data_IF_489236846984
#
_entry.id   IF_489236846984
#
_cell.length_a   1.000
_cell.length_b   1.000
_cell.length_c   1.000
_cell.angle_alpha   90.00
_cell.angle_beta   90.00
_cell.angle_gamma   90.00
#
_symmetry.space_group_name_H-M   'P 1'
#
loop_
_entity.id
_entity.type
_entity.pdbx_description
1 polymer ?
#
# COMPACT_ATOMS: atom_id res chain seq x y z
N UNK A 1 18.22 -5.58 -31.10
CA UNK A 1 17.71 -3.88 -30.85
C UNK A 1 16.60 -3.17 -31.29
N UNK A 2 15.49 -3.82 -31.87
CA UNK A 2 14.43 -3.18 -32.47
C UNK A 2 13.44 -3.55 -31.60
N UNK A 3 13.17 -4.45 -30.79
CA UNK A 3 12.21 -4.22 -29.77
C UNK A 3 11.79 -3.54 -28.55
N UNK A 4 13.42 -3.01 -28.02
CA UNK A 4 13.74 -1.99 -27.02
C UNK A 4 13.33 -0.32 -27.31
N UNK A 5 13.38 -0.01 -28.59
CA UNK A 5 12.76 0.75 -29.50
C UNK A 5 11.05 1.41 -29.85
N UNK A 6 10.51 0.13 -29.66
CA UNK A 6 9.18 -0.03 -30.12
C UNK A 6 8.15 0.37 -28.05
N UNK A 7 8.77 0.10 -27.23
CA UNK A 7 8.12 -0.01 -26.18
C UNK A 7 8.12 1.35 -25.65
N UNK A 8 9.52 2.15 -26.01
CA UNK A 8 9.42 3.62 -25.34
C UNK A 8 8.75 4.58 -25.91
N UNK A 9 8.20 4.07 -26.97
CA UNK A 9 7.38 5.46 -27.71
C UNK A 9 5.56 5.31 -27.57
N UNK A 10 5.11 3.68 -27.70
CA UNK A 10 3.88 3.24 -27.05
C UNK A 10 3.10 4.11 -25.53
N UNK A 11 4.50 3.86 -25.04
CA UNK A 11 3.67 4.14 -23.30
C UNK A 11 4.50 5.90 -22.83
N UNK A 12 4.89 6.15 -23.03
CA UNK A 12 5.54 7.63 -23.13
C UNK A 12 4.47 8.91 -22.67
N UNK A 13 3.31 8.77 -24.31
CA UNK A 13 2.25 9.09 -23.94
C UNK A 13 1.50 8.77 -22.61
N UNK A 14 1.57 8.14 -22.64
CA UNK A 14 0.20 7.33 -21.06
C UNK A 14 0.81 7.91 -19.87
N UNK A 15 2.14 7.42 -19.76
CA UNK A 15 2.93 8.09 -18.26
C UNK A 15 3.00 9.68 -18.51
N UNK A 16 3.49 10.48 -19.55
CA UNK A 16 3.28 11.85 -19.43
C UNK A 16 1.72 12.55 -19.65
N UNK A 17 0.63 11.54 -20.06
CA UNK A 17 -0.60 12.31 -19.72
C UNK A 17 -0.89 12.04 -18.17
N UNK A 18 -0.54 10.89 -17.57
CA UNK A 18 -0.64 10.59 -15.95
C UNK A 18 0.30 11.44 -15.11
N UNK A 19 0.96 12.02 -15.84
CA UNK A 19 2.33 12.99 -14.86
C UNK A 19 1.15 14.42 -14.69
N UNK A 20 0.60 14.80 -16.15
CA UNK A 20 0.17 15.84 -16.23
C UNK A 20 -1.22 15.83 -15.48
N UNK A 21 -2.56 14.98 -15.45
CA UNK A 21 -2.99 14.99 -14.58
C UNK A 21 -2.75 14.99 -13.26
N UNK A 22 -1.71 14.45 -12.27
CA UNK A 22 -0.58 14.96 -11.25
C UNK A 22 -0.34 15.89 -10.84
N UNK A 23 -0.56 16.50 -11.39
CA UNK A 23 0.08 17.76 -11.52
C UNK A 23 -0.46 19.03 -10.97
N UNK A 24 -1.74 18.51 -11.12
CA UNK A 24 -3.04 19.54 -11.58
C UNK A 24 -4.01 18.90 -10.39
N UNK A 25 -3.39 18.21 -9.12
CA UNK A 25 -4.47 17.34 -7.77
C UNK A 25 -3.45 17.71 -6.73
N UNK A 26 -4.83 17.90 -5.96
CA UNK A 26 -3.54 18.57 -4.46
C UNK A 26 -3.43 17.72 -3.56
N UNK A 27 -2.20 17.99 -3.08
CA UNK A 27 -1.46 17.25 -2.37
C UNK A 27 -2.30 15.63 -1.45
N UNK A 28 -3.43 15.84 -1.20
CA UNK A 28 -3.97 14.80 -0.67
C UNK A 28 -5.44 14.23 -1.31
N UNK A 29 -5.48 14.40 -2.24
CA UNK A 29 -6.69 13.95 -2.94
C UNK A 29 -6.95 12.06 -3.51
N UNK A 30 -7.73 11.56 -3.46
CA UNK A 30 -8.08 10.40 -3.91
C UNK A 30 -8.57 10.22 -5.18
N UNK A 31 -7.73 9.52 -5.95
CA UNK A 31 -7.37 9.61 -7.67
C UNK A 31 -7.35 7.81 -8.17
N UNK A 32 -7.09 7.24 -6.97
CA UNK A 32 -7.38 5.96 -8.07
C UNK A 32 -8.22 4.72 -7.73
N UNK A 33 -9.24 5.19 -6.37
CA UNK A 33 -9.76 4.19 -5.77
C UNK A 33 -11.17 4.97 -6.97
N UNK A 34 -12.30 4.15 -6.79
CA UNK A 34 -13.26 4.40 -7.49
C UNK A 34 -14.40 4.82 -6.61
N UNK A 35 -15.59 4.82 -7.01
CA UNK A 35 -16.52 5.80 -5.74
C UNK A 35 -16.73 4.37 -4.68
N UNK A 36 -17.30 2.81 -5.25
CA UNK A 36 -17.48 1.82 -4.08
C UNK A 36 -15.92 2.03 -3.54
N UNK A 37 -15.00 1.96 -3.60
CA UNK A 37 -13.65 1.47 -2.99
C UNK A 37 -13.60 2.77 -2.22
N UNK A 38 -13.91 3.69 -2.72
CA UNK A 38 -13.44 5.38 -1.53
C UNK A 38 -14.87 5.39 -0.09
N UNK A 39 -16.09 4.65 -0.94
CA UNK A 39 -17.32 4.31 0.18
C UNK A 39 -16.74 2.80 1.07
N UNK A 40 -16.14 2.13 0.91
CA UNK A 40 -15.88 1.10 1.20
C UNK A 40 -14.47 0.21 1.50
N UNK A 41 -13.43 1.45 2.16
CA UNK A 41 -11.75 1.21 2.15
C UNK A 41 -11.35 -0.16 2.37
N UNK A 42 -12.04 -0.85 3.41
CA UNK A 42 -11.53 -1.60 4.19
C UNK A 42 -11.74 -2.94 3.40
N UNK A 43 -13.02 -2.77 2.03
CA UNK A 43 -12.63 -4.18 0.70
C UNK A 43 -11.14 -3.95 -0.10
N UNK A 44 -11.19 -2.76 -0.21
CA UNK A 44 -9.23 -2.64 -0.85
C UNK A 44 -8.60 -3.66 -0.04
N UNK A 45 -8.26 -3.05 0.97
CA UNK A 45 -7.35 -3.94 2.10
C UNK A 45 -7.76 -5.11 2.09
N UNK A 46 -8.84 -5.94 2.02
CA UNK A 46 -9.43 -7.14 1.93
C UNK A 46 -9.29 -7.53 1.00
N UNK A 47 -9.22 -7.21 -0.48
CA UNK A 47 -9.15 -7.82 -1.55
C UNK A 47 -7.51 -8.07 -1.95
N UNK A 48 -6.60 -6.82 -1.59
CA UNK A 48 -5.40 -6.97 -1.66
C UNK A 48 -4.38 -8.20 -1.16
N UNK A 49 -5.23 -8.67 -0.12
CA UNK A 49 -4.62 -9.68 0.95
C UNK A 49 -5.67 -10.63 0.77
N UNK A 50 -6.31 -10.98 0.06
CA UNK A 50 -6.79 -12.50 -0.56
C UNK A 50 -6.14 -12.91 -1.85
N UNK A 51 -5.53 -12.05 -2.67
CA UNK A 51 -4.62 -11.77 -4.05
C UNK A 51 -3.41 -13.49 -3.65
N UNK A 52 -3.00 -13.05 -2.42
CA UNK A 52 -1.54 -13.75 -1.92
C UNK A 52 -1.51 -13.69 -0.50
N UNK A 53 -0.76 -14.56 0.05
CA UNK A 53 -0.01 -14.54 1.29
C UNK A 53 0.98 -13.35 1.36
N UNK A 54 1.12 -12.82 2.77
CA UNK A 54 1.86 -11.88 3.44
C UNK A 54 2.76 -11.87 2.71
N UNK A 55 4.58 -12.93 2.94
CA UNK A 55 5.62 -13.19 2.17
C UNK A 55 4.91 -12.66 0.33
N UNK A 56 4.50 -13.15 0.12
CA UNK A 56 4.18 -13.34 -1.40
C UNK A 56 3.87 -11.77 -1.98
N UNK A 57 3.12 -10.95 -0.86
CA UNK A 57 2.84 -9.52 -1.39
C UNK A 57 4.35 -8.81 -0.69
N UNK A 58 4.83 -9.18 0.16
CA UNK A 58 6.27 -8.53 0.48
C UNK A 58 7.55 -8.55 -0.70
N UNK A 59 7.21 -9.88 -0.75
CA UNK A 59 8.41 -10.67 -1.72
C UNK A 59 7.91 -9.62 -3.30
N UNK A 60 6.78 -9.36 -4.16
CA UNK A 60 6.13 -8.58 -4.81
C UNK A 60 6.42 -7.23 -4.71
N UNK A 61 6.38 -6.50 -3.64
CA UNK A 61 6.37 -5.16 -3.18
C UNK A 61 8.17 -4.79 -3.42
N UNK A 62 8.89 -5.83 -2.93
CA UNK A 62 10.49 -5.58 -2.81
C UNK A 62 11.32 -5.70 -4.33
N UNK A 63 10.59 -6.89 -5.17
CA UNK A 63 10.73 -7.23 -6.35
C UNK A 63 10.52 -5.48 -7.06
N UNK A 64 9.10 -5.11 -7.15
CA UNK A 64 8.43 -4.13 -7.78
C UNK A 64 9.68 -2.87 -7.30
N UNK A 65 9.53 -2.46 -6.20
CA UNK A 65 10.99 -1.41 -5.57
C UNK A 65 12.21 -1.49 -6.49
N UNK A 66 12.76 -2.85 -6.53
CA UNK A 66 14.01 -3.02 -6.45
C UNK A 66 13.98 -2.72 -8.32
N UNK A 67 12.98 -3.19 -9.48
CA UNK A 67 13.12 -3.56 -10.46
C UNK A 67 12.79 -2.06 -10.75
N UNK A 68 11.97 -0.74 -10.48
CA UNK A 68 11.79 0.46 -10.10
C UNK A 68 13.09 1.29 -10.06
N UNK A 69 13.67 0.70 -8.90
CA UNK A 69 14.97 1.72 -8.60
C UNK A 69 16.15 1.18 -9.62
N UNK A 70 15.77 0.57 -10.40
CA UNK A 70 16.80 -0.05 -11.45
C UNK A 70 17.93 -0.57 -10.74
N UNK A 71 18.27 -1.14 -9.08
CA UNK A 71 18.86 -1.95 -8.79
C UNK A 71 19.59 -3.42 -8.49
N UNK A 72 18.66 -3.56 -9.75
CA UNK A 72 18.72 -5.26 -10.22
C UNK A 72 19.76 -5.64 -11.04
N UNK A 73 21.21 -5.63 -11.03
CA UNK A 73 22.24 -6.13 -11.85
C UNK A 73 21.43 -7.19 -13.28
N UNK A 74 20.10 -8.36 -12.27
CA UNK A 74 19.59 -9.34 -12.94
C UNK A 74 18.46 -8.71 -13.32
N UNK A 75 17.99 -8.11 -14.37
CA UNK A 75 16.71 -7.56 -15.26
C UNK A 75 15.73 -9.00 -15.27
N UNK A 76 15.62 -9.49 -14.84
CA UNK A 76 14.65 -10.36 -15.59
C UNK A 76 13.12 -9.75 -15.41
N UNK A 77 13.43 -9.44 -16.79
CA UNK A 77 12.04 -8.74 -17.87
C UNK A 77 11.10 -9.03 -16.87
N UNK A 78 10.34 -7.68 -16.42
CA UNK A 78 9.16 -8.07 -16.16
C UNK A 78 8.43 -7.34 -17.05
N UNK A 79 7.00 -8.21 -17.29
CA UNK A 79 6.34 -7.29 -18.21
C UNK A 79 5.85 -6.17 -17.64
N UNK A 80 5.83 -4.78 -18.61
CA UNK A 80 5.50 -3.90 -18.32
C UNK A 80 3.95 -3.40 -18.05
N UNK A 81 3.17 -4.45 -18.00
CA UNK A 81 1.49 -4.74 -17.48
C UNK A 81 1.98 -5.31 -16.34
N UNK A 82 2.81 -6.18 -16.15
CA UNK A 82 2.86 -6.57 -14.38
C UNK A 82 3.56 -5.55 -13.65
N UNK A 83 4.18 -4.06 -13.89
CA UNK A 83 4.70 -3.39 -13.63
C UNK A 83 3.14 -2.21 -12.98
N UNK A 84 2.77 -1.99 -14.13
CA UNK A 84 1.86 -0.96 -13.81
C UNK A 84 0.84 -1.34 -13.03
N UNK A 85 0.15 -2.98 -12.92
CA UNK A 85 -0.76 -3.49 -11.98
C UNK A 85 0.16 -3.92 -10.68
N UNK A 86 1.00 -3.99 -10.79
CA UNK A 86 1.51 -3.89 -9.18
C UNK A 86 1.62 -2.31 -8.48
N UNK A 87 1.88 -1.69 -9.21
CA UNK A 87 1.94 0.11 -8.90
C UNK A 87 0.41 0.27 -8.66
N UNK A 88 -0.94 0.15 -9.15
CA UNK A 88 -2.05 0.50 -9.30
C UNK A 88 -2.44 -0.40 -8.05
N UNK A 89 -2.54 -1.55 -7.93
CA UNK A 89 -2.87 -1.96 -6.56
C UNK A 89 -2.25 -1.47 -4.96
N UNK A 90 -0.89 -1.17 -5.28
CA UNK A 90 -0.12 -0.61 -4.20
C UNK A 90 -0.89 1.09 -3.84
N UNK A 91 -1.20 1.56 -5.28
CA UNK A 91 -1.47 2.68 -4.67
C UNK A 91 -3.04 2.88 -4.37
N UNK A 92 -4.30 1.95 -4.75
CA UNK A 92 -4.96 1.74 -4.29
C UNK A 92 -4.75 1.54 -2.71
N UNK A 93 -4.26 0.38 -2.60
CA UNK A 93 -4.12 0.07 -0.90
C UNK A 93 -3.54 0.87 0.09
N UNK A 94 -2.39 2.14 -0.56
CA UNK A 94 -2.21 3.69 0.39
C UNK A 94 -3.59 4.15 0.52
N UNK A 95 -3.79 4.76 -0.99
CA UNK A 95 -5.31 5.60 -0.87
C UNK A 95 -6.01 5.00 -0.09
N UNK A 96 -6.52 3.46 0.36
CA UNK A 96 -7.80 3.20 1.05
C UNK A 96 -7.33 3.53 2.49
N UNK A 97 -5.83 3.26 2.50
CA UNK A 97 -5.10 3.13 3.88
C UNK A 97 -5.37 4.73 4.57
N UNK A 98 -5.60 5.40 3.76
CA UNK A 98 -5.38 6.82 4.33
C UNK A 98 -7.04 7.40 4.67
N UNK A 99 -7.44 6.83 3.81
CA UNK A 99 -9.22 7.29 4.34
C UNK A 99 -9.53 6.38 5.66
N UNK A 100 -8.85 5.06 5.40
CA UNK A 100 -8.73 4.38 6.99
C UNK A 100 -8.37 5.03 8.39
N UNK A 101 -7.26 5.76 7.85
CA UNK A 101 -7.00 6.26 9.12
C UNK A 101 -7.68 7.37 9.77
N UNK A 102 -8.71 7.72 9.54
CA UNK A 102 -10.23 8.39 10.43
C UNK A 102 -10.61 7.82 10.86
N UNK A 103 -11.32 6.90 10.24
CA UNK A 103 -12.01 5.22 11.02
C UNK A 103 -11.93 5.01 11.99
N UNK A 104 -12.89 4.77 12.52
CA UNK A 104 -12.83 3.91 13.99
C UNK A 104 -12.59 2.15 13.84
N UNK A 105 -10.84 2.07 13.18
CA UNK A 105 -11.04 0.75 13.24
C UNK A 105 -10.58 0.07 14.45
N UNK A 106 -11.07 -1.01 14.76
CA UNK A 106 -10.79 -1.67 15.87
C UNK A 106 -11.07 -0.91 17.15
N UNK A 107 -12.19 -1.19 17.66
CA UNK A 107 -13.33 -0.86 18.70
C UNK A 107 -13.40 -1.32 19.57
N UNK A 108 -12.55 -2.14 20.39
CA UNK A 108 -12.64 -2.58 21.81
C UNK A 108 -12.20 -1.69 22.57
N UNK A 109 -13.21 -0.84 22.82
CA UNK A 109 -13.66 0.35 24.07
C UNK A 109 -13.52 -0.48 25.53
N UNK A 110 -11.97 -1.06 25.70
CA UNK A 110 -11.31 -1.11 27.21
C UNK A 110 -11.31 -0.50 28.23
N UNK A 111 -11.39 0.08 29.09
CA UNK A 111 -10.59 0.69 30.22
C UNK A 111 -9.33 0.59 30.92
N UNK A 112 -8.84 1.59 30.59
CA UNK A 112 -7.18 1.47 30.88
C UNK A 112 -6.52 0.84 31.68
N UNK A 113 -7.04 0.25 32.88
CA UNK A 113 -6.76 -0.68 34.24
C UNK A 113 -6.88 -2.11 34.03
N UNK A 114 -7.92 -2.63 33.06
CA UNK A 114 -8.21 -4.01 33.40
C UNK A 114 -8.31 -4.66 31.51
N UNK A 115 -8.05 -3.64 30.51
CA UNK A 115 -7.83 -3.94 29.27
C UNK A 115 -6.19 -4.64 29.11
N UNK A 116 -5.76 -4.97 29.70
CA UNK A 116 -4.39 -5.30 29.55
C UNK A 116 -4.53 -7.33 29.23
N UNK A 117 -5.21 -7.68 30.25
CA UNK A 117 -5.45 -9.18 30.33
C UNK A 117 -6.12 -9.50 29.31
N UNK A 118 -7.36 -9.43 29.24
CA UNK A 118 -8.39 -9.73 27.83
C UNK A 118 -7.62 -9.47 26.71
N UNK A 119 -6.83 -7.99 26.77
CA UNK A 119 -6.21 -8.16 24.87
C UNK A 119 -5.30 -8.83 24.78
N UNK A 120 -4.46 -9.15 25.86
CA UNK A 120 -3.58 -9.90 25.69
C UNK A 120 -3.66 -11.82 25.82
N UNK A 121 -4.97 -11.46 26.00
CA UNK A 121 -5.31 -12.78 26.19
C UNK A 121 -6.13 -13.31 24.12
N UNK A 122 -6.94 -12.35 23.81
CA UNK A 122 -7.66 -12.35 22.42
C UNK A 122 -6.24 -12.29 21.63
N UNK A 123 -5.47 -11.40 22.06
CA UNK A 123 -4.39 -11.73 20.69
C UNK A 123 -3.17 -12.53 20.71
N UNK A 124 -3.22 -13.42 22.27
CA UNK A 124 -2.70 -14.57 21.96
C UNK A 124 -3.36 -15.57 21.21
N UNK A 125 -4.14 -15.63 21.39
CA UNK A 125 -5.34 -16.64 20.74
C UNK A 125 -5.58 -16.60 19.69
N UNK A 126 -5.62 -15.12 19.04
CA UNK A 126 -5.86 -15.04 17.54
C UNK A 126 -4.15 -15.22 16.86
N UNK A 127 -2.94 -15.28 17.45
CA UNK A 127 -1.91 -14.97 16.86
C UNK A 127 -1.39 -16.34 16.59
N UNK A 128 -2.23 -17.34 17.29
CA UNK A 128 -2.25 -19.09 17.15
C UNK A 128 -2.44 -19.24 16.15
N UNK A 129 -3.60 -18.36 15.76
CA UNK A 129 -4.51 -18.86 14.57
C UNK A 129 -3.95 -18.28 13.12
N UNK A 130 -3.50 -17.54 13.15
CA UNK A 130 -3.10 -16.25 12.53
C UNK A 130 -1.73 -16.75 11.44
N UNK A 131 -1.07 -16.77 10.59
CA UNK A 131 0.14 -18.58 9.76
C UNK A 131 1.14 -16.69 10.11
N UNK A 132 0.75 -15.64 9.47
CA UNK A 132 1.41 -14.18 10.14
C UNK A 132 0.70 -13.60 10.78
N UNK A 133 1.30 -12.54 11.76
CA UNK A 133 1.40 -11.87 12.88
C UNK A 133 2.31 -10.51 12.34
N UNK A 134 1.60 -9.41 12.95
CA UNK A 134 2.79 -8.20 13.54
C UNK A 134 3.12 -8.35 14.64
N UNK A 135 4.94 -8.37 14.29
CA UNK A 135 5.83 -8.29 15.11
C UNK A 135 6.53 -7.09 16.24
N UNK A 136 5.86 -6.05 15.32
CA UNK A 136 6.69 -4.78 15.79
C UNK A 136 5.69 -3.72 16.02
N UNK A 137 4.08 -4.32 16.72
CA UNK A 137 3.18 -3.51 16.85
C UNK A 137 2.77 -3.91 18.31
N UNK A 138 2.44 -3.18 19.29
CA UNK A 138 2.47 -3.06 20.84
C UNK A 138 0.62 -3.48 20.56
N UNK A 139 0.68 -4.06 21.42
CA UNK A 139 -0.65 -4.18 21.88
C UNK A 139 -1.76 -3.76 21.62
N UNK A 140 -1.60 -2.21 21.91
CA UNK A 140 -2.69 -1.22 21.74
C UNK A 140 -2.62 -0.63 20.13
N UNK A 141 -1.82 -0.61 19.63
CA UNK A 141 -1.34 -0.87 18.03
C UNK A 141 -2.35 -1.78 17.61
N UNK A 142 -2.39 -2.75 17.67
CA UNK A 142 -3.01 -4.16 17.38
C UNK A 142 -4.36 -4.04 17.47
N UNK A 143 -5.17 -3.61 18.57
CA UNK A 143 -6.26 -2.86 19.13
C UNK A 143 -7.08 -2.13 18.78
N UNK A 144 -6.03 -0.95 18.05
CA UNK A 144 -6.27 0.62 17.55
C UNK A 144 -5.91 0.68 16.23
N UNK A 145 -5.66 0.06 15.24
CA UNK A 145 -5.10 0.15 14.15
C UNK A 145 -5.35 1.68 13.26
N UNK A 146 -5.92 2.03 13.59
CA UNK A 146 -6.47 3.60 12.99
C UNK A 146 -5.02 4.43 13.37
N UNK A 147 -4.67 4.14 14.99
CA UNK A 147 -3.39 4.70 15.48
C UNK A 147 -2.05 4.64 15.01
N UNK A 148 -2.04 3.51 14.23
CA UNK A 148 -0.95 3.19 13.07
C UNK A 148 -1.06 3.51 11.74
N UNK A 149 -2.41 3.82 11.66
CA UNK A 149 -2.08 4.52 9.55
C UNK A 149 -2.18 6.04 9.90
N UNK A 150 -2.43 6.75 11.34
CA UNK A 150 -1.97 8.03 11.23
C UNK A 150 -1.08 8.20 11.54
N UNK A 151 -0.18 7.40 12.30
CA UNK A 151 1.42 7.57 12.93
C UNK A 151 1.89 7.55 11.11
N UNK A 152 1.61 6.72 10.69
CA UNK A 152 2.12 6.49 9.37
C UNK A 152 2.13 7.73 8.80
N UNK A 153 0.97 8.23 8.02
CA UNK A 153 1.03 9.38 7.40
C UNK A 153 1.42 10.44 8.12
N UNK A 154 1.92 10.58 9.63
CA UNK A 154 2.97 11.78 9.95
C UNK A 154 4.31 11.54 9.74
N UNK A 155 4.52 10.88 8.77
CA UNK A 155 5.94 10.60 8.30
C UNK A 155 6.04 11.03 7.14
N UNK A 156 4.76 10.68 6.10
CA UNK A 156 4.95 10.95 5.09
C UNK A 156 3.48 11.15 4.33
N UNK A 157 2.98 12.16 3.97
CA UNK A 157 1.48 12.86 3.75
C UNK A 157 1.31 11.94 2.12
N UNK A 158 0.03 11.18 2.04
CA UNK A 158 -0.76 10.92 0.75
C UNK A 158 0.23 10.90 -0.29
N UNK A 159 0.58 12.01 -0.59
CA UNK A 159 1.30 12.42 -2.45
C UNK A 159 3.00 11.99 -1.37
N UNK A 160 3.20 12.27 -1.03
CA UNK A 160 4.66 11.41 -0.15
C UNK A 160 4.97 10.36 -0.68
N UNK A 161 4.12 9.38 -0.30
CA UNK A 161 3.39 7.90 -0.10
C UNK A 161 3.75 8.05 -2.13
N UNK A 162 2.53 8.86 -2.88
CA UNK A 162 2.45 8.16 -3.93
C UNK A 162 3.64 8.99 -4.79
N UNK A 163 4.19 10.11 -4.86
CA UNK A 163 5.54 10.48 -5.00
C UNK A 163 6.77 9.39 -5.49
N UNK A 164 6.82 8.98 -4.16
CA UNK A 164 7.80 7.87 -3.27
C UNK A 164 7.44 6.94 -4.76
N UNK A 165 6.43 6.17 -5.06
CA UNK A 165 5.87 5.21 -5.85
C UNK A 165 6.13 5.23 -6.77
N UNK A 166 6.07 7.38 -7.62
CA UNK A 166 6.19 7.68 -8.77
C UNK A 166 7.78 7.41 -9.27
N UNK A 167 8.72 8.05 -7.91
CA UNK A 167 9.65 8.43 -8.45
C UNK A 167 10.30 7.32 -8.90
N UNK A 168 10.33 6.18 -8.44
CA UNK A 168 10.85 4.85 -9.11
C UNK A 168 10.62 4.67 -10.22
N UNK A 169 10.03 5.59 -10.99
CA UNK A 169 9.44 5.10 -12.05
C UNK A 169 9.92 6.65 -13.26
N UNK A 170 10.48 7.59 -12.73
CA UNK A 170 10.41 8.65 -13.23
C UNK A 170 12.38 8.55 -13.28
N UNK A 171 13.04 8.05 -13.25
CA UNK A 171 14.70 7.65 -13.20
C UNK A 171 14.93 6.82 -14.89
N UNK A 172 14.14 6.92 -15.47
CA UNK A 172 14.17 6.55 -16.99
C UNK A 172 14.26 7.84 -18.25
#
# INVERSE_FOLDING_TARGET
MLIIYRSKKYYKPIFETMKKQIKKISDNSIVYLNNDEITEPIKVVHDFFSHSWLPNHLKMLKRWRNDAALESEESKKCSPAYLVYHYELTIKLIEAAWLLKNHKLGNLDFDDKQESDIAKWYIKTERKKLRDYPGNLSIREIVKPSSVLKKMFRIYKLDGYKKSCTHGFTMH
#
